data_IF_730471546027
#
_entry.id   IF_730471546027
#
_cell.length_a   1.000
_cell.length_b   1.000
_cell.length_c   1.000
_cell.angle_alpha   90.00
_cell.angle_beta   90.00
_cell.angle_gamma   90.00
#
_symmetry.space_group_name_H-M   'P 1'
#
loop_
_entity.id
_entity.type
_entity.pdbx_description
1 polymer ?
#
# COMPACT_ATOMS: atom_id res chain seq x y z
N UNK A 1 13.83 -12.20 -36.51
CA UNK A 1 13.45 -13.18 -35.59
C UNK A 1 12.64 -12.22 -34.59
N UNK A 2 11.63 -12.10 -34.32
CA UNK A 2 10.83 -11.68 -33.44
C UNK A 2 9.46 -12.42 -33.23
N UNK A 3 9.99 -13.21 -31.92
CA UNK A 3 9.10 -14.81 -32.03
C UNK A 3 9.28 -14.95 -30.44
N UNK A 4 8.55 -14.45 -29.33
CA UNK A 4 9.86 -14.38 -28.27
C UNK A 4 8.81 -13.84 -27.01
N UNK A 5 7.72 -12.86 -27.24
CA UNK A 5 6.93 -11.99 -26.31
C UNK A 5 5.35 -12.53 -26.23
N UNK A 6 4.94 -13.06 -27.25
CA UNK A 6 3.76 -13.40 -27.28
C UNK A 6 2.92 -14.52 -25.90
N UNK A 7 4.18 -15.65 -25.47
CA UNK A 7 3.93 -16.30 -25.08
C UNK A 7 4.01 -15.95 -23.37
N UNK A 8 4.17 -14.76 -23.03
CA UNK A 8 3.89 -14.38 -21.68
C UNK A 8 2.86 -14.43 -21.18
N UNK A 9 1.79 -13.92 -21.91
CA UNK A 9 0.26 -14.14 -21.77
C UNK A 9 -0.19 -15.69 -21.69
N UNK A 10 0.53 -16.67 -21.12
CA UNK A 10 0.15 -18.04 -20.48
C UNK A 10 -1.31 -17.37 -19.96
N UNK A 11 -2.47 -17.47 -20.47
CA UNK A 11 -3.49 -16.56 -19.49
C UNK A 11 -3.91 -17.65 -18.53
N UNK A 12 -3.51 -17.32 -17.17
CA UNK A 12 -4.02 -18.48 -15.89
C UNK A 12 -5.67 -19.00 -16.51
N UNK A 13 -5.61 -20.27 -15.79
CA UNK A 13 -6.91 -20.54 -15.96
C UNK A 13 -7.67 -20.05 -15.27
N UNK A 14 -9.47 -19.82 -15.60
CA UNK A 14 -10.20 -19.02 -15.40
C UNK A 14 -10.47 -19.03 -13.77
N UNK A 15 -9.98 -19.81 -12.82
CA UNK A 15 -10.52 -20.40 -11.86
C UNK A 15 -9.41 -19.53 -10.72
N UNK A 16 -8.04 -19.78 -11.65
CA UNK A 16 -6.78 -19.14 -10.70
C UNK A 16 -6.59 -17.43 -10.53
N UNK A 17 -7.60 -17.17 -12.46
CA UNK A 17 -7.49 -15.68 -12.41
C UNK A 17 -8.64 -15.14 -11.37
N UNK A 18 -9.75 -15.59 -10.91
CA UNK A 18 -11.10 -15.42 -10.26
C UNK A 18 -10.28 -15.15 -8.72
N UNK A 19 -9.70 -16.39 -8.46
CA UNK A 19 -8.99 -16.40 -7.22
C UNK A 19 -7.96 -15.44 -6.72
N UNK A 20 -6.96 -14.88 -7.72
CA UNK A 20 -6.56 -13.93 -7.19
C UNK A 20 -6.84 -12.80 -7.60
N UNK A 21 -7.95 -12.66 -8.57
CA UNK A 21 -8.77 -11.02 -8.23
C UNK A 21 -9.46 -10.88 -6.97
N UNK A 22 -9.91 -12.29 -6.17
CA UNK A 22 -10.76 -11.84 -5.48
C UNK A 22 -9.73 -11.79 -4.05
N UNK A 23 -8.13 -12.21 -4.09
CA UNK A 23 -7.03 -11.86 -3.13
C UNK A 23 -6.86 -10.83 -2.97
N UNK A 24 -7.37 -10.16 -4.59
CA UNK A 24 -6.58 -9.07 -4.50
C UNK A 24 -7.27 -7.94 -4.06
N UNK A 25 -8.67 -7.81 -4.48
CA UNK A 25 -9.83 -7.44 -3.96
C UNK A 25 -10.13 -7.13 -2.24
N UNK A 26 -9.33 -8.63 -1.60
CA UNK A 26 -9.37 -8.94 -0.40
C UNK A 26 -7.96 -7.66 0.01
N UNK A 27 -7.07 -7.61 -0.73
CA UNK A 27 -5.83 -7.27 -0.22
C UNK A 27 -5.85 -5.93 -0.41
N UNK A 28 -6.53 -4.95 -1.29
CA UNK A 28 -7.05 -3.98 -1.78
C UNK A 28 -8.05 -2.89 -0.57
N UNK A 29 -8.96 -3.98 -0.52
CA UNK A 29 -10.49 -3.64 0.48
C UNK A 29 -10.56 -4.51 1.44
N UNK A 30 -9.58 -4.66 2.53
CA UNK A 30 -10.39 -6.08 3.39
C UNK A 30 -11.45 -5.48 3.91
N UNK A 31 -12.37 -6.34 4.03
CA UNK A 31 -13.62 -6.28 4.86
C UNK A 31 -13.35 -6.03 6.14
N UNK A 32 -14.14 -5.22 6.97
CA UNK A 32 -14.19 -5.13 8.43
C UNK A 32 -14.36 -6.30 9.11
N UNK A 33 -13.83 -6.49 9.95
CA UNK A 33 -13.81 -7.86 10.44
C UNK A 33 -14.76 -7.79 11.35
N UNK A 34 -15.64 -9.15 11.65
CA UNK A 34 -17.08 -9.40 12.27
C UNK A 34 -16.46 -8.44 13.98
N UNK A 35 -17.47 -7.66 14.05
CA UNK A 35 -16.77 -7.12 15.80
C UNK A 35 -16.90 -8.45 16.92
N UNK A 36 -17.63 -8.94 16.63
CA UNK A 36 -17.40 -10.58 17.96
C UNK A 36 -16.08 -11.08 18.04
N UNK A 37 -16.07 -11.30 16.54
CA UNK A 37 -14.75 -11.95 16.27
C UNK A 37 -13.74 -11.47 16.47
N UNK A 38 -13.34 -10.00 16.30
CA UNK A 38 -11.98 -8.84 16.56
C UNK A 38 -12.31 -9.46 18.33
N UNK A 39 -13.45 -8.76 18.97
CA UNK A 39 -12.87 -8.79 20.77
C UNK A 39 -12.69 -10.39 21.27
N UNK A 40 -12.93 -11.38 20.34
CA UNK A 40 -12.56 -12.79 20.24
C UNK A 40 -11.21 -12.32 20.57
N UNK A 41 -10.48 -12.66 19.33
CA UNK A 41 -9.40 -12.22 18.93
C UNK A 41 -8.11 -11.56 19.85
N UNK A 42 -8.86 -10.60 20.55
CA UNK A 42 -8.25 -9.48 21.15
C UNK A 42 -8.40 -10.43 22.70
N UNK A 43 -9.66 -10.52 23.16
CA UNK A 43 -9.45 -11.11 24.42
C UNK A 43 -8.44 -12.60 24.01
N UNK A 44 -8.24 -13.61 23.26
CA UNK A 44 -7.28 -14.53 23.11
C UNK A 44 -5.93 -13.90 23.43
N UNK A 45 -5.67 -13.11 22.44
CA UNK A 45 -4.53 -12.32 22.73
C UNK A 45 -3.66 -11.27 23.78
N UNK A 46 -5.13 -11.28 24.42
CA UNK A 46 -4.65 -10.60 25.59
C UNK A 46 -4.87 -11.22 27.29
N UNK A 47 -4.76 -12.69 26.85
CA UNK A 47 -5.33 -13.47 27.86
C UNK A 47 -3.76 -13.62 28.91
N UNK A 48 -2.54 -13.99 28.21
CA UNK A 48 -1.73 -13.36 28.61
C UNK A 48 -0.32 -13.17 27.63
N UNK A 49 0.47 -12.12 26.97
CA UNK A 49 0.90 -12.15 26.02
C UNK A 49 2.36 -12.65 26.59
N UNK A 50 2.61 -12.59 27.83
CA UNK A 50 4.14 -12.90 28.50
C UNK A 50 3.91 -14.63 28.60
N UNK A 51 2.63 -15.22 28.67
CA UNK A 51 2.47 -16.73 28.69
C UNK A 51 3.65 -17.88 28.47
N UNK A 52 4.60 -18.63 28.91
CA UNK A 52 5.71 -19.06 27.65
C UNK A 52 4.65 -20.46 27.35
N UNK A 53 5.79 -20.16 26.08
CA UNK A 53 5.53 -20.77 24.64
C UNK A 53 4.66 -22.41 25.12
N UNK A 54 3.72 -22.92 24.64
CA UNK A 54 2.91 -24.56 24.44
C UNK A 54 4.52 -24.92 24.31
N UNK A 55 4.22 -26.35 24.28
CA UNK A 55 5.60 -27.11 23.74
C UNK A 55 5.18 -27.34 22.47
N UNK A 56 4.11 -27.38 22.35
CA UNK A 56 3.70 -28.16 20.88
C UNK A 56 3.69 -26.83 20.13
N UNK A 57 3.79 -25.43 20.75
CA UNK A 57 3.64 -24.34 19.97
C UNK A 57 5.38 -24.41 19.76
N UNK A 58 6.67 -24.44 20.44
CA UNK A 58 7.66 -24.77 20.44
C UNK A 58 8.51 -25.78 19.06
N UNK A 59 7.65 -27.37 19.56
CA UNK A 59 7.73 -28.26 17.90
C UNK A 59 7.10 -27.65 17.34
N UNK A 60 6.03 -27.03 16.72
CA UNK A 60 5.88 -26.38 15.54
C UNK A 60 6.89 -25.16 14.93
N UNK A 61 7.42 -24.46 16.23
CA UNK A 61 8.38 -23.36 15.54
C UNK A 61 9.74 -23.89 14.84
N UNK A 62 9.95 -24.48 15.98
CA UNK A 62 11.21 -25.41 15.10
C UNK A 62 11.04 -26.52 14.08
N UNK A 63 9.83 -26.86 13.97
CA UNK A 63 9.97 -27.68 12.46
C UNK A 63 9.54 -26.59 11.14
N UNK A 64 9.51 -25.10 11.75
CA UNK A 64 9.07 -24.51 11.10
C UNK A 64 10.44 -23.28 10.53
N UNK A 65 11.19 -23.45 11.35
CA UNK A 65 12.50 -22.90 11.45
C UNK A 65 13.96 -24.17 10.74
N UNK A 66 13.47 -24.94 10.62
CA UNK A 66 13.87 -26.24 9.80
C UNK A 66 13.71 -26.36 8.55
N UNK A 67 12.37 -26.76 8.16
CA UNK A 67 11.97 -25.99 6.73
C UNK A 67 12.69 -24.44 5.87
N UNK A 68 12.62 -23.39 6.85
CA UNK A 68 13.75 -22.29 6.42
C UNK A 68 14.68 -23.13 6.11
N UNK A 69 15.70 -23.28 7.04
CA UNK A 69 17.18 -22.94 6.68
C UNK A 69 17.06 -24.90 5.60
N UNK A 70 16.23 -25.13 5.05
CA UNK A 70 16.26 -26.04 3.84
C UNK A 70 16.32 -27.90 4.72
N UNK A 71 15.43 -27.60 5.64
CA UNK A 71 15.47 -29.21 6.39
C UNK A 71 14.09 -29.07 6.89
N UNK A 72 13.29 -30.13 5.87
CA UNK A 72 12.46 -30.66 5.62
C UNK A 72 11.57 -29.69 5.24
N UNK A 73 10.15 -30.10 5.33
CA UNK A 73 9.13 -29.27 4.88
C UNK A 73 7.60 -28.84 5.86
N UNK A 74 7.04 -27.72 5.77
CA UNK A 74 6.40 -26.89 6.41
C UNK A 74 5.13 -26.29 5.84
N UNK A 75 4.23 -26.55 6.12
CA UNK A 75 3.03 -25.76 5.02
C UNK A 75 3.13 -23.63 5.33
N UNK A 76 3.87 -23.52 6.09
CA UNK A 76 3.94 -22.03 6.32
C UNK A 76 5.09 -21.72 5.99
N UNK A 77 6.30 -22.26 5.07
CA UNK A 77 7.54 -22.42 5.40
C UNK A 77 7.42 -21.11 4.13
N UNK A 78 6.64 -21.09 2.73
CA UNK A 78 6.55 -20.51 1.87
C UNK A 78 5.93 -18.83 1.77
N UNK A 79 4.99 -18.81 2.79
CA UNK A 79 4.51 -17.71 3.24
C UNK A 79 5.43 -16.95 4.02
N UNK A 80 6.22 -17.54 5.04
CA UNK A 80 7.34 -17.51 6.44
C UNK A 80 8.08 -16.30 5.08
N UNK A 81 9.15 -17.00 4.22
CA UNK A 81 9.69 -16.90 3.08
C UNK A 81 9.38 -15.50 2.42
N UNK A 82 7.70 -15.43 2.09
CA UNK A 82 7.26 -14.44 1.25
C UNK A 82 7.35 -13.02 2.18
N UNK A 83 6.99 -13.32 3.25
CA UNK A 83 6.84 -12.32 4.33
C UNK A 83 8.07 -11.56 4.51
N UNK A 84 9.41 -12.23 4.95
CA UNK A 84 10.46 -11.77 5.01
C UNK A 84 10.59 -11.27 3.90
N UNK A 85 10.80 -10.97 3.38
CA UNK A 85 11.32 -11.17 1.35
C UNK A 85 9.94 -9.37 1.35
N UNK A 86 9.35 -9.01 2.01
CA UNK A 86 8.37 -8.05 2.05
C UNK A 86 8.94 -7.43 3.05
N UNK A 87 9.01 -7.86 3.84
CA UNK A 87 9.68 -6.76 5.43
C UNK A 87 10.99 -6.34 4.87
N UNK A 88 11.94 -7.06 4.61
CA UNK A 88 13.39 -7.10 3.89
C UNK A 88 13.45 -7.78 2.82
N UNK A 89 13.02 -6.87 1.37
CA UNK A 89 14.01 -6.86 0.32
C UNK A 89 15.16 -6.90 0.11
N UNK A 90 15.65 -7.61 -0.31
CA UNK A 90 17.00 -7.81 -1.24
C UNK A 90 17.02 -6.47 -1.95
N UNK A 91 18.43 -5.81 -1.38
CA UNK A 91 19.17 -4.86 -2.16
C UNK A 91 19.12 -5.07 -3.23
N UNK A 92 18.01 -4.63 -4.00
CA UNK A 92 18.97 -4.78 -5.96
C UNK A 92 20.56 -4.53 -6.39
N UNK A 93 21.04 -5.68 -6.63
CA UNK A 93 22.61 -5.31 -7.16
C UNK A 93 22.47 -3.83 -8.22
N UNK A 94 23.37 -2.58 -7.82
CA UNK A 94 23.35 -1.51 -8.32
C UNK A 94 22.96 -1.42 -9.68
N UNK A 95 24.27 -2.85 -10.62
CA UNK A 95 23.67 -2.67 -11.97
C UNK A 95 22.43 -3.03 -12.63
N UNK A 96 21.34 -3.68 -12.10
CA UNK A 96 20.13 -4.19 -12.17
C UNK A 96 19.15 -2.62 -12.03
N UNK A 97 19.17 -2.03 -11.38
CA UNK A 97 18.08 -0.56 -10.56
C UNK A 97 18.52 0.35 -11.50
N UNK A 98 20.21 0.84 -12.08
CA UNK A 98 20.25 1.62 -13.08
C UNK A 98 19.92 1.34 -14.53
N UNK A 99 19.76 0.07 -14.87
CA UNK A 99 19.77 -0.53 -16.00
C UNK A 99 17.99 -0.04 -15.95
N UNK A 100 17.49 -1.15 -15.06
CA UNK A 100 15.67 -0.54 -14.89
C UNK A 100 15.65 0.87 -15.55
N UNK A 101 16.21 1.52 -14.45
CA UNK A 101 15.54 2.89 -14.67
C UNK A 101 16.02 3.97 -16.09
N UNK A 102 17.49 3.59 -16.51
CA UNK A 102 18.11 4.02 -17.84
C UNK A 102 16.81 3.23 -18.79
N UNK A 103 16.32 1.93 -18.84
CA UNK A 103 15.28 1.60 -19.32
C UNK A 103 14.19 2.62 -19.62
N UNK A 104 13.83 2.54 -18.43
CA UNK A 104 12.26 3.58 -18.01
C UNK A 104 12.38 4.94 -18.81
N UNK A 105 13.64 4.96 -18.92
CA UNK A 105 13.30 6.53 -19.01
C UNK A 105 14.02 6.54 -20.73
N UNK A 106 14.67 5.69 -21.18
CA UNK A 106 14.79 5.45 -22.75
C UNK A 106 13.62 5.37 -23.70
N UNK A 107 12.66 4.60 -22.86
CA UNK A 107 11.04 4.09 -23.12
C UNK A 107 10.44 5.13 -23.23
N UNK A 108 10.67 5.94 -22.30
CA UNK A 108 9.80 7.41 -22.64
C UNK A 108 10.21 8.91 -23.40
N UNK A 109 11.26 8.68 -23.77
CA UNK A 109 12.09 9.70 -24.59
C UNK A 109 11.22 9.29 -26.40
N UNK A 110 10.70 7.98 -26.31
CA UNK A 110 10.83 7.65 -27.90
C UNK A 110 8.97 8.57 -27.97
N UNK A 111 8.31 8.35 -27.07
CA UNK A 111 6.79 8.31 -26.80
C UNK A 111 6.15 10.19 -27.03
N UNK A 112 6.92 10.91 -26.98
CA UNK A 112 7.02 12.19 -26.62
C UNK A 112 5.68 13.19 -27.22
N UNK A 113 5.90 12.87 -28.99
CA UNK A 113 5.55 13.74 -29.58
C UNK A 113 4.23 13.39 -30.14
N UNK A 114 3.48 12.56 -29.29
CA UNK A 114 2.14 11.79 -30.37
C UNK A 114 1.01 12.60 -29.40
N UNK A 115 1.34 12.44 -28.38
CA UNK A 115 -0.04 12.53 -26.86
C UNK A 115 -0.48 13.75 -26.77
N UNK A 116 0.46 14.94 -27.21
CA UNK A 116 -0.10 16.53 -26.95
C UNK A 116 -1.47 16.66 -28.13
N UNK A 117 -1.67 15.90 -29.27
CA UNK A 117 -2.73 15.74 -30.48
C UNK A 117 -3.71 15.18 -29.85
N UNK A 118 -3.75 14.10 -29.07
CA UNK A 118 -5.32 13.11 -28.39
C UNK A 118 -5.52 13.53 -27.19
N UNK A 119 -4.79 14.42 -26.29
CA UNK A 119 -4.80 14.38 -24.99
C UNK A 119 -6.07 16.26 -25.09
N UNK A 120 -5.58 16.78 -26.01
CA UNK A 120 -6.38 18.22 -26.22
C UNK A 120 -8.25 17.95 -26.88
N UNK A 121 -8.43 16.43 -27.80
CA UNK A 121 -9.86 16.35 -28.03
C UNK A 121 -10.16 15.52 -26.76
N UNK A 122 -9.80 14.81 -25.75
CA UNK A 122 -10.55 13.68 -24.84
C UNK A 122 -10.64 14.80 -23.95
N UNK A 123 -9.71 16.04 -23.58
CA UNK A 123 -9.95 16.81 -22.78
C UNK A 123 -10.83 17.78 -22.93
N UNK A 124 -11.05 18.50 -24.09
CA UNK A 124 -12.55 19.00 -24.20
C UNK A 124 -13.56 18.55 -24.14
N UNK A 125 -13.77 17.15 -24.53
CA UNK A 125 -15.08 15.71 -24.65
C UNK A 125 -15.32 16.01 -22.66
N UNK A 126 -14.35 15.36 -21.85
CA UNK A 126 -14.18 15.32 -20.70
C UNK A 126 -15.16 16.55 -19.92
N UNK A 127 -14.23 17.56 -20.43
CA UNK A 127 -15.03 18.91 -20.04
C UNK A 127 -16.35 19.57 -19.85
N UNK A 128 -17.07 18.52 -21.31
CA UNK A 128 -18.30 18.58 -21.74
C UNK A 128 -19.26 17.85 -20.86
N UNK A 129 -18.56 16.96 -20.74
CA UNK A 129 -19.37 15.51 -19.88
C UNK A 129 -19.32 15.95 -18.32
N UNK A 130 -18.14 16.61 -18.01
CA UNK A 130 -18.16 16.85 -16.55
C UNK A 130 -19.27 18.32 -16.02
N UNK A 131 -19.40 19.19 -17.20
CA UNK A 131 -20.43 20.20 -16.98
C UNK A 131 -21.30 19.66 -17.00
N UNK A 132 -21.85 19.06 -17.27
CA UNK A 132 -23.73 18.45 -17.48
C UNK A 132 -23.74 17.64 -16.42
N UNK A 133 -23.44 16.75 -16.16
CA UNK A 133 -22.92 16.09 -14.26
C UNK A 133 -22.74 16.95 -13.52
N UNK A 134 -22.12 17.78 -13.14
CA UNK A 134 -22.53 19.07 -12.49
C UNK A 134 -23.67 20.04 -12.47
N UNK A 135 -24.28 20.20 -13.56
CA UNK A 135 -25.67 20.45 -13.72
C UNK A 135 -26.75 19.54 -13.03
N UNK A 136 -26.14 17.78 -13.20
CA UNK A 136 -27.55 17.23 -12.55
C UNK A 136 -27.37 16.83 -11.55
N UNK A 137 -25.81 17.13 -11.06
CA UNK A 137 -25.66 16.90 -9.52
C UNK A 137 -25.51 18.11 -8.54
N UNK A 138 -26.13 18.84 -8.93
CA UNK A 138 -26.41 20.26 -8.26
C UNK A 138 -27.50 19.77 -7.33
N UNK A 139 -28.35 19.26 -7.81
CA UNK A 139 -29.59 18.84 -6.52
C UNK A 139 -28.89 18.03 -5.58
N UNK A 140 -27.97 17.41 -5.39
CA UNK A 140 -27.44 16.32 -4.96
C UNK A 140 -26.86 17.25 -3.47
N UNK A 141 -27.48 17.36 -2.11
CA UNK A 141 -26.49 18.05 -1.04
C UNK A 141 -25.06 17.97 -1.00
N UNK A 142 -24.09 19.02 -0.78
CA UNK A 142 -23.08 18.51 -0.71
C UNK A 142 -22.43 18.41 1.12
N UNK A 143 -23.37 18.00 1.47
CA UNK A 143 -23.01 18.52 2.84
C UNK A 143 -22.48 16.90 3.46
N UNK A 144 -22.32 15.57 3.07
CA UNK A 144 -21.66 14.45 3.47
C UNK A 144 -19.93 14.27 2.90
N UNK A 145 -19.70 15.15 1.54
CA UNK A 145 -18.47 15.39 1.42
C UNK A 145 -18.03 16.40 1.92
N UNK A 146 -18.40 17.30 2.48
CA UNK A 146 -17.86 18.32 3.31
C UNK A 146 -17.67 18.08 4.45
N UNK A 147 -18.46 17.54 5.25
CA UNK A 147 -18.41 16.75 6.35
C UNK A 147 -17.27 15.70 6.82
N UNK A 148 -16.60 14.84 5.86
CA UNK A 148 -15.33 13.94 5.79
C UNK A 148 -14.58 14.43 5.33
N UNK A 149 -14.64 15.73 4.49
CA UNK A 149 -13.21 16.17 4.48
C UNK A 149 -12.88 17.18 5.61
N UNK A 150 -13.61 17.98 6.09
CA UNK A 150 -13.43 18.52 7.68
C UNK A 150 -12.96 18.05 8.86
N UNK A 151 -13.46 16.29 8.93
CA UNK A 151 -12.61 15.55 9.98
C UNK A 151 -11.25 15.13 9.53
N UNK A 152 -10.67 15.22 8.11
CA UNK A 152 -9.17 14.76 7.96
C UNK A 152 -8.57 15.92 8.31
N UNK A 153 -7.09 15.98 8.73
CA UNK A 153 -6.41 16.84 9.64
C UNK A 153 -6.00 17.30 7.77
N UNK A 154 -5.92 18.54 7.87
CA UNK A 154 -5.37 19.40 6.50
C UNK A 154 -3.69 18.93 6.28
N UNK A 155 -3.28 18.72 5.82
CA UNK A 155 -2.27 18.89 5.57
C UNK A 155 -1.11 20.53 5.99
N UNK A 156 -1.52 21.09 7.02
CA UNK A 156 -0.93 22.28 6.97
C UNK A 156 0.58 22.17 7.22
N UNK A 157 1.62 23.23 7.09
CA UNK A 157 2.97 23.61 6.98
C UNK A 157 3.40 22.98 8.67
N UNK A 158 3.99 22.27 8.54
CA UNK A 158 4.42 21.44 10.33
C UNK A 158 5.34 22.92 10.61
N UNK A 159 5.09 23.93 10.28
CA UNK A 159 6.03 24.77 10.76
C UNK A 159 5.84 25.57 11.89
N UNK A 160 4.65 25.85 12.38
CA UNK A 160 4.05 26.24 14.17
C UNK A 160 4.25 25.10 14.99
N UNK A 161 4.35 23.44 14.47
CA UNK A 161 4.39 22.63 15.26
C UNK A 161 5.97 22.36 16.19
N UNK A 162 6.84 23.66 15.54
CA UNK A 162 7.99 23.70 16.47
C UNK A 162 8.29 24.93 16.67
N UNK A 163 8.48 25.44 18.26
CA UNK A 163 8.48 26.45 19.03
C UNK A 163 9.99 26.64 19.23
N UNK A 164 10.99 26.07 18.78
CA UNK A 164 12.53 26.13 18.21
C UNK A 164 13.11 26.18 16.79
N UNK A 165 13.63 27.53 16.43
CA UNK A 165 14.17 27.59 15.06
C UNK A 165 15.33 26.33 15.12
N UNK A 166 15.05 25.78 13.73
CA UNK A 166 16.00 24.40 13.88
C UNK A 166 17.43 25.39 13.58
N UNK A 167 18.46 24.44 14.42
CA UNK A 167 19.62 24.87 13.61
C UNK A 167 20.24 24.07 12.81
N UNK A 168 21.01 25.30 11.78
CA UNK A 168 21.22 24.99 10.80
C UNK A 168 22.03 23.76 10.44
N UNK A 169 22.55 23.39 11.22
CA UNK A 169 23.51 22.57 11.26
C UNK A 169 23.39 20.94 11.16
N UNK A 170 21.95 21.01 11.66
CA UNK A 170 21.49 18.82 11.58
C UNK A 170 20.36 18.94 11.14
N UNK A 171 20.82 18.69 9.67
CA UNK A 171 20.03 18.38 8.63
C UNK A 171 19.11 17.23 8.71
N UNK A 172 19.52 16.27 9.45
CA UNK A 172 19.16 14.49 10.11
C UNK A 172 17.94 14.32 10.77
N UNK A 173 18.43 15.50 12.13
CA UNK A 173 17.60 15.75 12.92
C UNK A 173 16.03 16.68 13.07
N UNK A 174 15.96 17.14 11.47
CA UNK A 174 15.08 18.15 10.92
C UNK A 174 14.47 17.06 10.39
N UNK A 175 14.70 16.44 9.42
CA UNK A 175 14.56 15.01 8.44
C UNK A 175 13.33 14.35 9.69
N UNK A 176 14.19 14.24 10.12
CA UNK A 176 13.43 12.88 11.41
C UNK A 176 12.30 13.12 11.44
N UNK A 177 12.54 14.60 12.13
CA UNK A 177 11.04 15.16 13.02
C UNK A 177 9.95 15.51 12.13
N UNK A 178 10.47 16.21 10.91
CA UNK A 178 9.19 16.61 10.17
C UNK A 178 8.33 15.44 9.77
N UNK A 179 9.71 14.15 9.43
CA UNK A 179 8.86 12.48 9.14
C UNK A 179 7.82 12.52 10.15
N UNK A 180 8.72 12.12 11.38
CA UNK A 180 8.17 11.82 12.45
C UNK A 180 6.52 12.63 12.73
N UNK A 181 6.14 13.80 12.67
CA UNK A 181 5.26 14.80 12.73
C UNK A 181 4.13 14.12 11.18
N UNK A 182 4.63 13.80 9.90
CA UNK A 182 3.92 13.71 9.09
C UNK A 182 3.09 12.17 9.50
N UNK A 183 4.36 11.48 9.61
CA UNK A 183 3.21 9.75 10.15
C UNK A 183 2.25 9.62 10.89
N UNK A 184 2.52 10.84 12.57
CA UNK A 184 1.33 11.02 13.08
C UNK A 184 0.37 11.59 12.21
N UNK A 185 0.44 12.72 11.66
CA UNK A 185 -0.74 12.86 10.61
C UNK A 185 -1.32 12.39 9.88
N UNK A 186 -0.57 11.03 9.36
CA UNK A 186 -1.33 10.36 8.41
C UNK A 186 -1.83 8.95 8.86
N UNK A 187 -1.42 8.79 9.85
CA UNK A 187 -2.29 7.68 10.95
C UNK A 187 -3.37 8.37 11.18
N UNK A 188 -3.53 9.26 11.66
CA UNK A 188 -4.45 10.13 12.33
C UNK A 188 -5.75 10.39 11.55
N UNK A 189 -5.52 10.56 10.52
CA UNK A 189 -6.11 11.02 9.12
C UNK A 189 -6.79 9.21 8.75
N UNK A 190 -6.05 8.40 8.55
CA UNK A 190 -6.21 6.95 8.29
C UNK A 190 -7.29 6.32 9.37
N UNK A 191 -7.13 6.47 10.21
CA UNK A 191 -8.33 6.19 11.93
C UNK A 191 -9.26 6.94 11.59
N UNK A 192 -9.67 8.27 11.08
CA UNK A 192 -10.79 9.59 10.82
C UNK A 192 -11.57 8.64 9.68
N UNK A 193 -10.39 8.10 8.70
CA UNK A 193 -10.76 7.63 7.87
C UNK A 193 -12.19 6.04 7.77
N UNK A 194 -11.53 5.63 8.62
CA UNK A 194 -12.05 4.38 9.41
C UNK A 194 -13.14 4.98 10.36
N UNK A 195 -13.29 5.78 10.67
CA UNK A 195 -14.15 6.08 11.79
C UNK A 195 -13.95 6.71 13.25
N UNK A 196 -12.92 5.70 13.97
CA UNK A 196 -12.12 5.74 14.79
C UNK A 196 -11.40 6.62 14.72
N UNK A 197 -11.85 7.70 16.36
CA UNK A 197 -11.93 8.17 17.10
C UNK A 197 -10.80 8.12 18.13
#
# INVERSE_FOLDING_TARGET
MTTRDDDLLELLAPEVEEELASALRSAWSPAPLDAALNEALIAQALEDPLAEPTEEELVESERLRQALEGQGSHPNADLARALALAAAPAPLPHPTADAIAQRALAAKAEKSNLVYVVFGSAAAALALAASILLFVSAGHSPQSVARAARDLAQSRSTAPLFHEKFDAADTTARIDRIALARARDLRSNRYALWGVR
#
